data_IF_131007938158
#
_entry.id   IF_131007938158
#
_cell.length_a   1.000
_cell.length_b   1.000
_cell.length_c   1.000
_cell.angle_alpha   90.00
_cell.angle_beta   90.00
_cell.angle_gamma   90.00
#
_symmetry.space_group_name_H-M   'P 1'
#
loop_
_entity.id
_entity.type
_entity.pdbx_description
1 polymer ?
#
# COMPACT_ATOMS: atom_id res chain seq x y z
N UNK A 1 -1.48 -5.06 2.23
CA UNK A 1 -1.48 -3.97 1.99
C UNK A 1 -2.85 -3.44 2.91
N UNK A 2 -3.09 -2.23 3.43
CA UNK A 2 -4.36 -1.73 4.17
C UNK A 2 -5.43 -1.91 3.47
N UNK A 3 -6.84 -1.92 4.03
CA UNK A 3 -7.83 -2.32 4.37
C UNK A 3 -7.94 -3.35 5.20
N UNK A 4 -7.54 -3.60 5.86
CA UNK A 4 -7.79 -4.98 6.84
C UNK A 4 -8.76 -5.68 7.25
N UNK A 5 -9.54 -4.62 7.04
CA UNK A 5 -11.48 -5.53 7.38
C UNK A 5 -11.92 -4.84 6.10
N UNK A 6 -12.79 -5.74 5.89
CA UNK A 6 -13.58 -5.67 4.55
C UNK A 6 -14.51 -4.76 5.12
N UNK A 7 -14.85 -4.22 5.57
CA UNK A 7 -15.26 -2.91 5.95
C UNK A 7 -14.45 -2.06 6.63
N UNK A 8 -14.98 -0.56 5.94
CA UNK A 8 -13.80 0.77 6.86
C UNK A 8 -14.22 0.95 8.44
N UNK A 9 -13.37 1.16 9.15
CA UNK A 9 -13.24 1.02 10.11
C UNK A 9 -14.22 2.50 10.40
N UNK A 10 -15.06 2.39 11.81
CA UNK A 10 -16.13 3.53 12.13
C UNK A 10 -15.86 3.29 13.82
N UNK A 11 -15.77 4.49 14.39
CA UNK A 11 -15.11 4.65 16.08
C UNK A 11 -16.71 3.92 16.59
N UNK A 12 -17.52 3.39 16.45
CA UNK A 12 -18.01 2.76 17.09
C UNK A 12 -18.16 1.43 17.58
N UNK A 13 -18.65 0.96 18.95
CA UNK A 13 -17.79 0.17 19.88
C UNK A 13 -17.62 -1.20 18.82
N UNK A 14 -18.71 -1.71 18.38
CA UNK A 14 -18.77 -2.39 17.24
C UNK A 14 -17.53 -3.04 16.23
N UNK A 15 -17.45 -1.56 15.98
CA UNK A 15 -16.40 -1.30 14.87
C UNK A 15 -14.63 -1.62 15.19
N UNK A 16 -14.10 -0.79 16.22
CA UNK A 16 -13.59 -1.03 17.45
C UNK A 16 -12.98 -3.04 17.78
N UNK A 17 -14.45 -4.07 17.98
CA UNK A 17 -14.58 -4.95 18.45
C UNK A 17 -14.08 -5.85 17.43
N UNK A 18 -14.89 -5.99 16.17
CA UNK A 18 -14.68 -6.15 14.51
C UNK A 18 -13.30 -5.92 14.52
N UNK A 19 -12.28 -5.03 14.63
CA UNK A 19 -10.86 -4.58 14.23
C UNK A 19 -9.63 -5.16 15.12
N UNK A 20 -9.88 -5.47 16.33
CA UNK A 20 -8.96 -6.32 17.48
C UNK A 20 -9.50 -7.56 16.25
N UNK A 21 -10.37 -8.37 16.58
CA UNK A 21 -11.09 -9.84 16.46
C UNK A 21 -10.35 -9.84 14.84
N UNK A 22 -9.99 -9.02 14.22
CA UNK A 22 -9.50 -9.67 12.54
C UNK A 22 -7.91 -9.64 12.55
N UNK A 23 -7.41 -8.94 13.55
CA UNK A 23 -5.91 -8.89 14.12
C UNK A 23 -5.74 -9.94 14.95
N UNK A 24 -6.40 -10.32 15.88
CA UNK A 24 -6.52 -11.86 16.51
C UNK A 24 -6.32 -12.84 15.88
N UNK A 25 -7.29 -12.73 14.47
CA UNK A 25 -7.43 -13.87 13.63
C UNK A 25 -5.75 -14.25 12.81
N UNK A 26 -5.14 -12.67 12.34
CA UNK A 26 -4.25 -12.68 12.11
C UNK A 26 -3.46 -13.72 12.73
N UNK A 27 -2.97 -13.25 13.98
CA UNK A 27 -2.27 -13.68 14.82
C UNK A 27 -2.24 -15.04 14.90
N UNK A 28 -3.24 -15.22 15.26
CA UNK A 28 -3.43 -17.05 15.22
C UNK A 28 -3.24 -18.17 14.08
N UNK A 29 -3.65 -17.30 13.30
CA UNK A 29 -2.92 -18.18 12.24
C UNK A 29 -1.41 -18.24 12.06
N UNK A 30 -0.79 -16.52 11.87
CA UNK A 30 0.83 -16.39 12.29
C UNK A 30 1.45 -17.37 12.69
N UNK A 31 1.11 -17.61 14.64
CA UNK A 31 1.85 -18.23 15.30
C UNK A 31 1.57 -20.40 14.87
N UNK A 32 0.92 -20.18 14.02
CA UNK A 32 0.81 -22.15 13.81
C UNK A 32 2.41 -22.09 13.24
N UNK A 33 2.81 -23.48 13.88
CA UNK A 33 3.84 -24.37 13.82
C UNK A 33 4.29 -24.14 12.35
N UNK A 34 3.59 -24.34 11.63
CA UNK A 34 4.37 -24.32 9.46
C UNK A 34 4.70 -23.14 9.08
N UNK A 35 4.36 -22.29 9.81
CA UNK A 35 5.00 -21.09 9.54
C UNK A 35 5.92 -19.92 10.71
N UNK A 36 6.63 -20.67 11.15
CA UNK A 36 7.42 -20.58 12.16
C UNK A 36 8.90 -19.78 11.50
N UNK A 37 8.93 -20.51 10.67
CA UNK A 37 10.43 -20.24 9.87
C UNK A 37 10.26 -18.96 8.88
N UNK A 38 9.08 -18.31 8.66
CA UNK A 38 8.74 -16.87 8.15
C UNK A 38 8.80 -16.18 9.36
N UNK A 39 8.12 -16.55 10.21
CA UNK A 39 7.46 -15.51 11.76
C UNK A 39 9.72 -15.05 12.02
N UNK A 40 10.60 -15.82 11.87
CA UNK A 40 11.95 -15.69 12.31
C UNK A 40 12.89 -15.24 11.18
N UNK A 41 12.46 -15.38 9.73
CA UNK A 41 13.22 -15.01 8.50
C UNK A 41 12.74 -13.43 8.14
N UNK A 42 11.45 -13.21 8.28
CA UNK A 42 11.11 -12.53 7.32
C UNK A 42 10.53 -11.07 7.63
N UNK A 43 10.53 -9.98 7.13
CA UNK A 43 9.82 -8.84 8.15
C UNK A 43 8.75 -8.56 7.55
N UNK A 44 7.62 -8.21 8.57
CA UNK A 44 6.13 -7.88 8.32
C UNK A 44 5.79 -6.67 8.20
N UNK A 45 5.57 -6.26 7.47
CA UNK A 45 5.39 -4.46 6.95
C UNK A 45 3.84 -4.50 6.86
N UNK A 46 3.49 -3.78 7.89
CA UNK A 46 2.17 -3.04 7.61
C UNK A 46 1.53 -1.89 6.68
N UNK A 47 1.31 -1.27 6.03
CA UNK A 47 1.10 -0.30 5.06
C UNK A 47 -0.70 0.21 5.51
N UNK A 48 -1.21 0.62 6.08
CA UNK A 48 -2.38 1.04 5.94
C UNK A 48 -3.30 1.55 4.90
N UNK A 49 -4.54 1.58 4.56
CA UNK A 49 -5.24 1.82 3.50
C UNK A 49 -5.73 2.84 4.35
N UNK A 50 -6.92 3.54 2.51
CA UNK A 50 -8.04 4.60 3.18
C UNK A 50 -8.74 3.99 3.97
N UNK A 51 -9.56 2.49 4.74
CA UNK A 51 -10.55 2.08 5.58
C UNK A 51 -9.86 1.40 6.50
N UNK A 52 -8.82 1.73 6.85
CA UNK A 52 -7.94 1.06 8.25
C UNK A 52 -8.28 2.29 9.28
N UNK A 53 -8.21 1.56 10.35
CA UNK A 53 -7.98 2.27 12.06
C UNK A 53 -6.49 3.23 12.14
N UNK A 54 -6.80 4.62 11.61
CA UNK A 54 -5.64 5.50 11.43
C UNK A 54 -6.17 6.82 11.87
N UNK A 55 -5.86 7.70 12.24
CA UNK A 55 -6.18 9.31 13.24
C UNK A 55 -6.80 9.98 11.70
N UNK A 56 -6.44 9.84 10.71
CA UNK A 56 -6.55 10.35 9.18
C UNK A 56 -6.46 9.48 8.33
N UNK A 57 -7.30 9.14 7.02
CA UNK A 57 -7.30 7.67 6.44
C UNK A 57 -7.52 8.84 5.23
N UNK A 58 -8.07 9.98 4.71
CA UNK A 58 -8.29 11.24 3.47
C UNK A 58 -7.25 11.25 3.15
N UNK A 59 -6.29 12.42 3.33
CA UNK A 59 -5.18 13.05 3.51
C UNK A 59 -3.50 11.95 3.41
N UNK A 60 -2.85 11.86 2.28
CA UNK A 60 -1.61 11.58 2.16
C UNK A 60 -0.14 12.54 2.95
N UNK A 61 0.74 12.09 3.48
CA UNK A 61 1.08 10.23 3.80
C UNK A 61 -0.03 10.59 5.47
N UNK A 62 -0.73 9.10 5.26
CA UNK A 62 -1.37 8.54 6.35
C UNK A 62 -0.12 8.32 7.73
N UNK A 63 -0.84 8.12 8.49
CA UNK A 63 0.04 8.04 10.06
C UNK A 63 -0.08 6.34 10.11
N UNK A 64 0.95 5.81 10.80
CA UNK A 64 0.67 4.39 10.92
C UNK A 64 -0.86 3.72 11.87
N UNK A 65 -0.95 2.30 11.66
CA UNK A 65 -2.25 2.17 12.26
C UNK A 65 -2.10 2.47 13.86
N UNK A 66 -3.61 2.64 14.58
CA UNK A 66 -3.30 2.89 15.82
C UNK A 66 -2.54 1.88 16.89
N UNK A 67 -2.02 3.06 17.79
CA UNK A 67 -1.44 1.60 18.77
C UNK A 67 -2.38 0.95 19.42
N UNK A 68 -3.49 1.14 19.93
CA UNK A 68 -4.67 0.14 20.22
C UNK A 68 -4.81 -1.07 19.97
N UNK A 69 -4.38 -1.13 18.44
CA UNK A 69 -5.13 -2.25 17.80
C UNK A 69 -3.52 -2.69 17.25
N UNK A 70 -2.69 -2.29 16.65
CA UNK A 70 -1.11 -2.78 16.07
C UNK A 70 -0.30 -3.37 17.85
N UNK A 71 -0.57 -2.81 18.95
CA UNK A 71 0.28 -2.81 19.82
C UNK A 71 0.67 -4.26 20.14
N UNK A 72 -1.13 -5.08 20.82
CA UNK A 72 -1.21 -5.95 20.85
C UNK A 72 -0.81 -7.34 20.41
N UNK A 73 -1.35 -7.31 19.21
CA UNK A 73 -0.22 -8.34 17.70
C UNK A 73 0.87 -8.38 18.21
N UNK A 74 1.64 -6.82 17.77
CA UNK A 74 2.89 -6.46 18.08
C UNK A 74 3.71 -7.62 19.52
N UNK A 75 3.17 -6.93 20.36
CA UNK A 75 3.70 -7.71 22.17
C UNK A 75 3.37 -8.89 22.00
N UNK A 76 2.56 -9.86 21.80
CA UNK A 76 2.30 -10.58 21.40
C UNK A 76 3.25 -11.63 20.73
N UNK A 77 3.99 -11.19 19.44
CA UNK A 77 4.99 -11.70 18.89
C UNK A 77 5.99 -11.34 19.28
N UNK A 78 6.22 -10.79 20.24
CA UNK A 78 7.42 -10.28 21.15
C UNK A 78 7.78 -11.36 21.57
N UNK A 79 6.36 -12.38 22.85
CA UNK A 79 6.24 -13.26 23.96
C UNK A 79 6.63 -14.63 23.15
N UNK A 80 6.50 -14.60 21.79
CA UNK A 80 6.22 -15.77 21.31
C UNK A 80 7.81 -15.83 20.32
N UNK A 81 8.18 -15.03 19.68
CA UNK A 81 9.60 -15.25 19.43
C UNK A 81 10.98 -14.52 20.13
N UNK A 82 10.17 -13.76 20.78
CA UNK A 82 11.71 -12.88 21.59
C UNK A 82 11.71 -11.21 20.83
N UNK A 83 12.85 -10.52 21.58
CA UNK A 83 12.64 -9.11 21.33
C UNK A 83 12.82 -8.87 19.52
N UNK A 84 13.08 -9.66 19.22
CA UNK A 84 13.30 -9.59 17.55
C UNK A 84 12.37 -9.61 16.88
N UNK A 85 11.59 -9.37 17.31
CA UNK A 85 9.77 -9.31 16.33
C UNK A 85 10.34 -8.55 15.12
N UNK A 86 10.21 -8.99 13.87
CA UNK A 86 10.35 -8.15 12.59
C UNK A 86 8.71 -7.97 12.01
N UNK A 87 8.14 -7.48 12.93
CA UNK A 87 6.50 -7.15 12.90
C UNK A 87 6.72 -5.77 13.14
N UNK A 88 6.26 -5.29 11.94
CA UNK A 88 6.30 -3.58 11.40
C UNK A 88 5.23 -3.00 10.87
N UNK A 89 4.41 -1.83 11.65
CA UNK A 89 3.51 -0.85 11.13
C UNK A 89 3.94 0.36 10.62
N UNK A 90 4.27 1.03 9.43
CA UNK A 90 4.31 2.01 8.83
C UNK A 90 3.49 2.90 8.15
N UNK A 91 3.68 4.24 7.94
CA UNK A 91 2.91 5.30 7.13
C UNK A 91 2.33 4.86 5.91
N UNK A 92 1.26 5.61 5.35
CA UNK A 92 1.36 4.91 3.58
C UNK A 92 1.42 6.56 3.17
N UNK A 93 2.47 6.59 2.14
CA UNK A 93 3.28 5.86 1.73
C UNK A 93 4.74 5.39 2.64
N UNK A 94 5.02 4.21 2.56
CA UNK A 94 6.16 3.74 3.19
C UNK A 94 7.22 3.52 1.84
N UNK A 95 8.91 3.90 2.68
CA UNK A 95 9.63 3.79 1.65
C UNK A 95 10.21 2.86 2.62
N UNK A 96 10.76 1.93 1.36
CA UNK A 96 11.77 0.55 2.41
C UNK A 96 13.05 0.49 1.13
N UNK A 97 14.22 0.75 1.84
CA UNK A 97 15.23 0.18 1.33
C UNK A 97 16.30 -0.97 1.90
N UNK A 98 16.26 -1.43 0.82
CA UNK A 98 17.22 -3.15 0.72
C UNK A 98 18.37 -2.92 -0.04
N UNK A 99 19.50 -3.15 0.49
CA UNK A 99 20.44 -3.32 0.07
C UNK A 99 20.88 -1.74 -1.09
N UNK A 100 20.94 -2.00 -2.06
CA UNK A 100 21.04 -0.53 -3.09
C UNK A 100 19.96 0.11 -3.74
N UNK A 101 18.74 -0.69 -3.70
CA UNK A 101 17.38 -0.34 -3.84
C UNK A 101 16.81 0.25 -3.05
N UNK A 102 15.83 1.50 -3.71
CA UNK A 102 15.11 1.97 -3.00
C UNK A 102 13.42 1.79 -3.82
N UNK A 103 12.49 1.48 -2.64
CA UNK A 103 11.51 0.94 -2.57
C UNK A 103 10.15 1.46 -2.42
N UNK A 104 9.08 2.12 -2.91
CA UNK A 104 8.02 2.98 -2.35
C UNK A 104 6.95 2.06 -2.49
N UNK A 105 6.11 1.51 -1.51
CA UNK A 105 5.18 1.26 -1.19
C UNK A 105 3.69 1.97 -0.97
N UNK A 106 2.69 2.09 -1.50
CA UNK A 106 1.42 2.90 -1.46
C UNK A 106 0.24 2.43 -1.95
N UNK A 107 -0.82 2.48 -0.50
CA UNK A 107 -1.99 1.98 -0.65
C UNK A 107 -2.98 2.78 -0.47
N UNK A 108 -3.10 3.35 -1.81
CA UNK A 108 -4.38 4.26 -2.50
C UNK A 108 -4.82 4.24 -3.28
N UNK A 109 -6.12 4.55 -3.90
CA UNK A 109 -6.83 4.78 -5.26
C UNK A 109 -6.33 6.10 -5.97
N UNK A 110 -4.91 5.79 -5.98
CA UNK A 110 -4.93 6.99 -6.90
C UNK A 110 -4.78 7.43 -8.30
N UNK A 111 -5.54 6.50 -8.63
CA UNK A 111 -5.95 6.62 -10.69
C UNK A 111 -7.41 7.55 -10.19
N UNK A 112 -8.25 7.13 -9.73
CA UNK A 112 -9.29 7.54 -9.38
C UNK A 112 -9.42 9.22 -8.62
N UNK A 113 -8.33 9.43 -7.96
CA UNK A 113 -7.85 11.08 -7.40
C UNK A 113 -7.17 11.52 -8.35
N UNK A 114 -6.71 11.08 -9.49
CA UNK A 114 -6.11 12.22 -10.74
C UNK A 114 -7.40 12.02 -11.23
N UNK A 115 -8.18 11.21 -12.08
CA UNK A 115 -9.56 11.05 -12.72
C UNK A 115 -10.61 12.19 -12.39
N UNK A 116 -10.43 12.43 -10.82
CA UNK A 116 -11.74 13.22 -10.50
C UNK A 116 -10.95 14.63 -10.64
N UNK A 117 -9.77 14.68 -10.70
CA UNK A 117 -9.35 16.57 -10.56
C UNK A 117 -9.23 16.63 -11.91
N UNK A 118 -9.13 15.50 -13.14
CA UNK A 118 -8.61 15.84 -14.99
C UNK A 118 -9.39 16.49 -15.74
N UNK A 119 -8.82 17.54 -16.20
CA UNK A 119 -9.82 18.21 -17.24
C UNK A 119 -9.88 17.43 -18.69
N UNK A 120 -9.26 16.36 -18.60
CA UNK A 120 -9.53 15.30 -19.90
C UNK A 120 -10.84 14.62 -19.62
N UNK A 121 -11.02 14.04 -18.30
CA UNK A 121 -12.36 13.60 -17.90
C UNK A 121 -13.05 14.34 -17.35
N UNK A 122 -13.51 15.35 -17.75
CA UNK A 122 -14.50 16.09 -16.99
C UNK A 122 -15.53 16.86 -18.57
N UNK A 123 -14.95 15.57 -19.61
CA UNK A 123 -15.88 15.65 -20.82
C UNK A 123 -16.60 14.28 -21.02
N UNK A 124 -17.37 13.91 -21.80
CA UNK A 124 -18.59 13.12 -21.91
C UNK A 124 -17.94 12.12 -22.34
N UNK A 125 -16.58 11.65 -23.03
CA UNK A 125 -15.37 10.97 -23.48
C UNK A 125 -15.24 9.83 -22.10
N UNK A 126 -15.88 9.95 -20.91
CA UNK A 126 -15.58 9.08 -20.20
C UNK A 126 -15.52 7.60 -19.89
N UNK A 127 -16.20 7.08 -21.75
CA UNK A 127 -16.90 5.68 -21.84
C UNK A 127 -15.79 5.21 -22.95
N UNK A 128 -14.16 6.66 -23.46
CA UNK A 128 -13.45 5.60 -24.56
C UNK A 128 -12.24 5.07 -24.14
N UNK A 129 -11.86 5.30 -22.70
CA UNK A 129 -10.66 5.40 -22.45
C UNK A 129 -10.60 3.55 -22.16
N UNK A 130 -9.37 2.96 -22.93
CA UNK A 130 -9.47 1.66 -22.92
C UNK A 130 -8.54 1.79 -20.84
N UNK A 131 -9.11 0.50 -20.36
CA UNK A 131 -8.24 0.13 -19.11
C UNK A 131 -6.59 0.09 -19.51
N UNK A 132 -5.90 0.02 -20.76
CA UNK A 132 -4.81 0.05 -20.88
C UNK A 132 -4.10 1.42 -21.13
N UNK A 133 -5.32 2.03 -21.53
CA UNK A 133 -4.82 3.70 -21.68
C UNK A 133 -4.79 4.27 -20.27
N UNK A 134 -5.89 3.97 -19.61
CA UNK A 134 -5.38 4.25 -18.40
C UNK A 134 -4.39 4.22 -17.63
N UNK A 135 -3.97 2.69 -17.83
CA UNK A 135 -2.51 2.36 -17.08
C UNK A 135 -1.64 3.03 -17.07
N UNK A 136 -1.22 3.43 -18.66
CA UNK A 136 -0.51 4.34 -19.22
C UNK A 136 -0.56 5.93 -18.81
N UNK A 137 -1.55 6.08 -18.80
CA UNK A 137 -1.54 7.45 -18.44
C UNK A 137 -1.83 7.55 -16.76
N UNK A 138 -1.52 6.89 -16.20
CA UNK A 138 -0.93 6.86 -14.55
C UNK A 138 0.30 6.58 -14.35
N UNK A 139 1.69 5.61 -14.71
CA UNK A 139 2.69 5.67 -15.06
C UNK A 139 3.31 6.73 -15.39
N UNK A 140 3.11 7.52 -17.08
CA UNK A 140 3.55 8.57 -17.51
C UNK A 140 3.33 9.38 -16.34
N UNK A 141 1.80 10.28 -15.60
CA UNK A 141 2.01 10.82 -15.08
C UNK A 141 2.56 10.13 -13.60
N UNK A 142 2.61 9.36 -13.29
CA UNK A 142 3.42 9.72 -11.82
C UNK A 142 4.90 9.58 -11.81
N UNK A 143 5.82 9.01 -12.94
CA UNK A 143 7.00 8.88 -12.98
C UNK A 143 7.23 10.33 -13.77
N UNK A 144 6.67 11.09 -14.44
CA UNK A 144 6.78 12.36 -15.30
C UNK A 144 6.74 13.55 -14.19
N UNK A 145 5.74 13.68 -13.53
CA UNK A 145 5.25 14.30 -12.30
C UNK A 145 6.65 14.49 -11.61
N UNK A 146 7.02 13.05 -10.95
CA UNK A 146 8.03 12.34 -10.02
C UNK A 146 6.98 12.31 -8.72
N UNK A 147 6.01 12.44 -8.85
CA UNK A 147 5.29 12.27 -7.03
C UNK A 147 4.03 11.63 -7.44
N UNK A 148 3.80 11.17 -6.37
CA UNK A 148 2.75 9.64 -5.88
C UNK A 148 1.21 10.44 -6.43
N UNK A 149 1.24 11.88 -5.78
CA UNK A 149 -0.37 11.50 -6.01
C UNK A 149 -0.08 13.40 -6.58
N UNK A 150 0.14 14.00 -7.77
CA UNK A 150 0.52 15.17 -8.42
C UNK A 150 -1.05 15.56 -8.58
N UNK A 151 -1.68 15.85 -7.45
CA UNK A 151 -3.06 17.14 -8.12
C UNK A 151 -2.53 18.26 -7.25
N UNK A 152 -4.18 19.12 -7.15
CA UNK A 152 -3.91 20.24 -6.51
C UNK A 152 -3.54 20.42 -4.98
N UNK A 153 -2.49 20.82 -4.50
CA UNK A 153 -2.50 20.70 -3.25
C UNK A 153 -2.75 20.90 -2.64
N UNK A 154 -2.85 19.98 -1.04
CA UNK A 154 -4.02 20.29 -0.29
C UNK A 154 -5.47 19.35 -0.27
N UNK A 155 -5.86 19.42 -1.57
CA UNK A 155 -7.36 18.27 -2.05
C UNK A 155 -6.88 16.58 -1.21
N UNK A 156 -5.75 15.69 -1.62
CA UNK A 156 -5.30 14.39 -1.19
C UNK A 156 -3.92 14.42 -0.38
N UNK A 157 -3.24 15.46 -0.60
CA UNK A 157 -2.08 15.66 -0.04
C UNK A 157 -1.95 16.47 1.54
N UNK A 158 -1.33 16.09 2.15
CA UNK A 158 -1.01 17.06 3.34
C UNK A 158 0.32 18.11 3.13
N UNK A 159 -0.41 19.32 2.87
CA UNK A 159 0.55 20.24 2.20
C UNK A 159 1.77 20.52 3.10
N UNK A 160 2.04 20.27 4.51
CA UNK A 160 3.06 20.24 5.38
C UNK A 160 4.01 19.38 4.99
N UNK A 161 3.42 18.37 4.28
CA UNK A 161 4.41 16.66 4.36
C UNK A 161 4.54 16.52 2.96
N UNK A 162 4.07 17.11 1.94
CA UNK A 162 3.79 16.62 0.52
C UNK A 162 5.28 16.03 0.12
N UNK A 163 6.56 16.45 0.52
CA UNK A 163 7.52 16.21 0.28
C UNK A 163 7.97 14.95 0.43
N UNK A 164 7.22 14.37 1.45
CA UNK A 164 7.43 12.66 1.44
C UNK A 164 6.30 11.93 0.38
N UNK A 165 5.85 12.64 -0.47
CA UNK A 165 4.93 12.07 -1.85
C UNK A 165 6.02 11.95 -3.04
N UNK A 166 6.88 12.68 -2.76
CA UNK A 166 7.83 12.92 -3.89
C UNK A 166 8.81 11.48 -4.12
N UNK A 167 8.36 11.13 -5.49
CA UNK A 167 9.28 10.12 -6.42
C UNK A 167 10.56 10.80 -6.64
N UNK A 168 11.40 11.52 -7.00
CA UNK A 168 12.23 12.18 -7.26
C UNK A 168 13.38 12.15 -5.73
N UNK A 169 14.84 11.85 -6.15
CA UNK A 169 15.12 11.27 -7.59
C UNK A 169 14.79 9.26 -8.05
N UNK A 170 14.22 8.99 -8.97
CA UNK A 170 13.25 7.84 -9.47
C UNK A 170 13.46 6.54 -7.97
N UNK A 171 12.95 5.71 -7.51
CA UNK A 171 13.12 4.81 -6.89
C UNK A 171 13.85 3.94 -7.68
N UNK A 172 13.94 2.65 -8.03
CA UNK A 172 14.10 1.30 -8.23
C UNK A 172 12.70 0.52 -8.41
N UNK A 173 11.50 0.85 -7.23
CA UNK A 173 10.61 -0.05 -7.22
C UNK A 173 9.33 1.17 -6.90
N UNK A 174 8.62 1.44 -7.51
CA UNK A 174 7.07 1.84 -7.26
C UNK A 174 6.16 0.71 -7.22
N UNK A 175 5.52 0.57 -6.16
CA UNK A 175 4.38 -0.72 -5.62
C UNK A 175 2.96 0.32 -5.10
N UNK A 176 2.26 0.43 -6.19
CA UNK A 176 0.82 1.31 -5.75
C UNK A 176 -0.41 -0.03 -5.53
N UNK A 177 -1.00 -0.24 -4.45
CA UNK A 177 -2.21 -0.72 -4.14
C UNK A 177 -3.30 0.18 -4.83
N UNK A 178 -3.83 -0.22 -5.64
CA UNK A 178 -4.71 1.00 -6.22
C UNK A 178 -5.98 -0.04 -6.83
N UNK A 179 -7.30 0.13 -5.81
CA UNK A 179 -8.18 -0.60 -6.68
C UNK A 179 -8.80 -0.69 -8.02
N UNK A 180 -8.59 0.72 -8.31
CA UNK A 180 -9.24 1.55 -9.43
C UNK A 180 -8.31 1.67 -10.56
N UNK A 181 -7.51 0.82 -10.71
CA UNK A 181 -6.92 0.02 -12.06
C UNK A 181 -6.39 -1.31 -11.73
N UNK A 182 -6.53 -2.23 -12.58
CA UNK A 182 -6.05 -3.44 -12.89
C UNK A 182 -4.64 -3.59 -12.40
N UNK A 183 -4.44 -4.88 -12.45
CA UNK A 183 -2.78 -5.07 -11.72
C UNK A 183 -2.16 -5.12 -12.93
N UNK A 184 -0.88 -4.46 -12.69
CA UNK A 184 0.25 -4.52 -14.15
C UNK A 184 1.60 -4.40 -13.35
N UNK A 185 2.23 -4.52 -13.91
CA UNK A 185 4.08 -4.33 -13.89
C UNK A 185 4.85 -4.09 -15.10
N UNK A 186 4.90 -2.90 -14.60
CA UNK A 186 5.71 -2.15 -16.15
C UNK A 186 7.36 -1.40 -15.57
N UNK A 187 8.24 -1.33 -16.80
CA UNK A 187 9.74 -0.85 -16.40
C UNK A 187 9.27 0.21 -17.27
N UNK A 188 9.91 1.43 -16.45
CA UNK A 188 9.99 2.67 -17.36
C UNK A 188 11.26 2.97 -16.68
N UNK A 189 12.50 3.15 -17.43
CA UNK A 189 13.96 3.23 -17.45
C UNK A 189 14.11 2.00 -16.51
N UNK A 190 14.73 2.69 -15.70
CA UNK A 190 15.30 1.91 -14.33
C UNK A 190 14.46 1.67 -13.41
N UNK A 191 13.24 2.02 -13.15
CA UNK A 191 12.29 2.09 -12.56
C UNK A 191 11.04 1.11 -12.83
N UNK A 192 10.76 -0.49 -12.14
CA UNK A 192 10.02 -1.20 -11.65
C UNK A 192 8.42 -0.41 -11.24
N UNK A 193 7.45 0.21 -12.14
CA UNK A 193 6.37 0.33 -11.63
C UNK A 193 5.71 -0.75 -11.38
N UNK A 194 4.42 -1.33 -10.52
CA UNK A 194 3.64 -2.06 -10.16
C UNK A 194 2.42 -1.51 -9.46
N UNK A 195 1.35 -2.41 -10.00
CA UNK A 195 -0.09 -1.86 -9.28
C UNK A 195 -0.86 -3.19 -9.17
N UNK A 196 -1.11 -3.56 -7.28
CA UNK A 196 -1.10 -5.04 -7.21
C UNK A 196 -2.91 -4.83 -6.66
N UNK A 197 -3.41 -6.13 -7.12
CA UNK A 197 -4.62 -5.97 -6.95
C UNK A 197 -5.38 -6.60 -5.80
N UNK A 198 -6.83 -6.55 -5.50
CA UNK A 198 -7.41 -6.59 -4.07
C UNK A 198 -7.18 -8.30 -4.09
N UNK A 199 -6.07 -8.60 -2.77
CA UNK A 199 -5.40 -9.94 -2.59
C UNK A 199 -7.03 -11.02 -2.62
N UNK A 200 -8.20 -10.53 -1.83
CA UNK A 200 -9.30 -11.15 -1.37
C UNK A 200 -9.93 -11.83 -2.04
N UNK A 201 -10.10 -11.26 -3.95
CA UNK A 201 -11.17 -11.39 -4.71
C UNK A 201 -10.08 -12.05 -6.04
N UNK A 202 -8.53 -11.86 -6.22
CA UNK A 202 -8.11 -12.43 -7.15
C UNK A 202 -7.29 -13.88 -6.57
N UNK A 203 -6.51 -13.15 -5.22
CA UNK A 203 -5.60 -14.58 -4.98
C UNK A 203 -4.34 -14.36 -5.24
N UNK A 204 -4.00 -13.32 -5.77
CA UNK A 204 -2.79 -12.91 -6.16
C UNK A 204 -2.06 -11.58 -5.59
N UNK A 205 -0.52 -11.75 -5.90
CA UNK A 205 0.39 -10.64 -5.45
C UNK A 205 1.77 -10.85 -5.92
N UNK A 206 2.39 -10.12 -5.63
CA UNK A 206 3.32 -9.70 -6.32
C UNK A 206 5.16 -9.80 -5.63
N UNK A 207 5.62 -10.59 -6.46
CA UNK A 207 7.11 -10.63 -5.51
C UNK A 207 8.26 -9.57 -6.47
N UNK A 208 9.24 -9.14 -6.02
CA UNK A 208 10.17 -8.36 -6.76
C UNK A 208 11.47 -8.86 -5.77
N UNK A 209 12.08 -9.64 -7.25
CA UNK A 209 13.53 -9.79 -6.41
C UNK A 209 14.52 -8.79 -6.60
N UNK A 210 14.75 -8.15 -5.77
CA UNK A 210 15.95 -7.21 -5.16
C UNK A 210 17.04 -6.77 -6.22
N UNK A 211 17.37 -8.45 -6.33
CA UNK A 211 19.23 -8.68 -6.91
C UNK A 211 19.14 -8.32 -8.56
N UNK A 212 17.65 -9.15 -9.25
CA UNK A 212 17.49 -8.85 -10.47
C UNK A 212 16.95 -8.23 -10.62
N UNK A 213 16.25 -7.36 -9.72
CA UNK A 213 15.36 -5.90 -10.09
C UNK A 213 14.07 -6.56 -10.88
N UNK A 214 13.79 -7.85 -11.47
CA UNK A 214 12.23 -7.79 -11.93
C UNK A 214 11.13 -8.13 -10.87
N UNK A 215 10.33 -7.78 -11.32
CA UNK A 215 8.69 -8.31 -10.51
C UNK A 215 7.81 -9.30 -11.78
N UNK A 216 7.58 -10.04 -10.68
CA UNK A 216 6.78 -11.21 -11.22
C UNK A 216 5.25 -10.91 -9.98
N UNK A 217 4.16 -11.35 -11.14
CA UNK A 217 2.75 -11.62 -10.55
C UNK A 217 2.51 -13.09 -10.46
N UNK A 218 2.39 -13.52 -9.13
CA UNK A 218 1.66 -14.67 -8.85
C UNK A 218 0.42 -14.62 -8.48
N UNK A 219 -0.18 -16.41 -8.52
CA UNK A 219 -1.87 -16.18 -8.18
C UNK A 219 -1.71 -17.30 -7.43
N UNK A 220 -2.50 -18.02 -5.96
CA UNK A 220 -2.65 -18.47 -5.97
C UNK A 220 -3.71 -19.70 -6.18
#
# INVERSE_FOLDING_TARGET
MGNFTSVEFHTAVHGKEKYSQAFERLYRVLVQPKYRILLMSCYFVLVPGTGDATLCNQLMPTQPLLKEFSANIRDRMATYLGDDTKFITMTNPCRIRHLTRRMVFCRSDVLNKLLSTSILTSGTDYKIATPAELKEMLINTLLGQGHLCPNKPGVHSVLKHDAALLLYPHPDLVCIADLSCPSFISSVDSTTICNVESFSKNRSFISYDVISGKAQKLAL
#
